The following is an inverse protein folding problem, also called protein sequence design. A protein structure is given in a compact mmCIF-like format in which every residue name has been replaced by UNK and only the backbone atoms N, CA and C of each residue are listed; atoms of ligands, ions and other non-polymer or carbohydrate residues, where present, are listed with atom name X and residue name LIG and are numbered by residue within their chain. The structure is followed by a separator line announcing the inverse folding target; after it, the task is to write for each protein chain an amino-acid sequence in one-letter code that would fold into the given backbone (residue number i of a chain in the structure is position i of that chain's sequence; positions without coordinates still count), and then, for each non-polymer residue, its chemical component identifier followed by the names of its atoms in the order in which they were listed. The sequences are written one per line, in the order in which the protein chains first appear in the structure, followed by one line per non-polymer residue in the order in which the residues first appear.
data_IF_526939930393
#
_entry.id   IF_526939930393
#
_cell.length_a   1.000
_cell.length_b   1.000
_cell.length_c   1.000
_cell.angle_alpha   90.00
_cell.angle_beta   90.00
_cell.angle_gamma   90.00
#
_symmetry.space_group_name_H-M   'P 1'
#
loop_
_entity.id
_entity.type
_entity.pdbx_description
1 polymer ?
#
# COMPACT_ATOMS: atom_id res chain seq x y z
N UNK A 1 -19.12 18.55 46.72
CA UNK A 1 -18.85 18.58 45.15
C UNK A 1 -17.80 18.21 44.49
N UNK A 2 -17.65 16.78 44.13
CA UNK A 2 -16.72 16.10 43.75
C UNK A 2 -16.95 15.57 42.77
N UNK A 3 -16.15 15.26 41.62
CA UNK A 3 -16.28 14.97 39.75
C UNK A 3 -16.21 13.71 40.59
N UNK A 4 -17.12 12.77 39.60
CA UNK A 4 -16.89 11.51 39.08
C UNK A 4 -17.08 11.14 37.95
N UNK A 5 -16.24 11.51 36.77
CA UNK A 5 -16.41 10.95 35.88
C UNK A 5 -15.64 9.91 35.35
N UNK A 6 -16.92 8.66 35.21
CA UNK A 6 -16.84 7.20 34.95
C UNK A 6 -16.06 7.41 33.35
N UNK A 7 -15.15 7.44 33.13
CA UNK A 7 -15.13 7.00 31.17
C UNK A 7 -15.35 5.10 31.45
N UNK A 8 -16.39 5.27 30.37
CA UNK A 8 -17.12 4.37 29.74
C UNK A 8 -16.03 3.89 28.72
N UNK A 9 -14.96 3.05 28.86
CA UNK A 9 -14.27 2.01 27.84
C UNK A 9 -15.32 1.35 27.18
N UNK A 10 -15.10 1.58 25.90
CA UNK A 10 -15.43 1.05 24.86
C UNK A 10 -15.54 -0.57 24.69
N UNK A 11 -15.95 -1.59 24.56
CA UNK A 11 -15.45 -2.95 24.89
C UNK A 11 -15.29 -3.27 23.68
N UNK A 12 -15.09 -2.56 22.33
CA UNK A 12 -15.20 -2.85 21.02
C UNK A 12 -13.07 -2.64 20.84
N UNK A 13 -12.81 -1.88 21.59
CA UNK A 13 -11.39 -1.35 21.05
C UNK A 13 -10.30 -2.26 22.21
N UNK A 14 -10.96 -3.11 23.12
CA UNK A 14 -10.21 -3.84 24.02
C UNK A 14 -9.94 -5.14 23.50
N UNK A 15 -10.83 -5.55 22.30
CA UNK A 15 -10.93 -6.88 21.43
C UNK A 15 -10.10 -6.69 20.59
N UNK A 16 -9.72 -5.62 19.58
CA UNK A 16 -8.99 -5.70 18.50
C UNK A 16 -7.63 -5.61 19.27
N UNK A 17 -7.25 -5.14 19.86
CA UNK A 17 -6.10 -5.11 20.61
C UNK A 17 -5.65 -6.62 20.85
N UNK A 18 -6.59 -7.53 21.58
CA UNK A 18 -5.58 -8.71 21.69
C UNK A 18 -5.56 -9.47 20.10
N UNK A 19 -6.60 -9.60 19.43
CA UNK A 19 -6.44 -10.45 18.27
C UNK A 19 -4.57 -9.67 17.47
N UNK A 20 -4.16 -8.25 17.56
CA UNK A 20 -3.08 -7.98 16.86
C UNK A 20 -1.89 -8.43 18.12
N UNK A 21 -2.08 -8.46 19.19
CA UNK A 21 -0.93 -9.23 20.57
C UNK A 21 -0.85 -11.15 20.01
N UNK A 22 -1.75 -11.46 19.77
CA UNK A 22 -1.64 -12.34 19.18
C UNK A 22 -0.73 -13.35 17.70
N UNK A 23 -1.18 -12.16 16.94
CA UNK A 23 -0.45 -12.01 15.22
C UNK A 23 0.91 -11.98 15.75
N UNK A 24 1.38 -10.91 16.34
CA UNK A 24 2.69 -10.81 17.08
C UNK A 24 3.34 -11.97 17.47
N UNK A 25 2.52 -12.48 18.49
CA UNK A 25 3.30 -13.72 19.16
C UNK A 25 3.50 -14.69 18.18
N UNK A 26 2.96 -15.05 17.23
CA UNK A 26 3.02 -16.24 16.31
C UNK A 26 4.26 -15.56 15.36
N UNK A 27 3.85 -14.47 14.90
CA UNK A 27 5.13 -13.86 13.92
C UNK A 27 6.56 -13.67 14.73
N UNK A 28 6.42 -13.49 16.06
CA UNK A 28 7.44 -13.49 16.76
C UNK A 28 8.49 -15.40 17.07
N UNK A 29 7.44 -15.95 17.04
CA UNK A 29 7.40 -17.79 16.91
C UNK A 29 8.75 -18.10 15.43
N UNK A 30 7.54 -17.27 14.25
CA UNK A 30 8.19 -17.72 12.82
C UNK A 30 9.86 -17.36 12.57
N UNK A 31 9.73 -16.07 13.29
CA UNK A 31 11.15 -15.44 12.92
C UNK A 31 12.49 -15.75 14.16
N UNK A 32 11.93 -16.93 14.85
CA UNK A 32 12.70 -17.92 15.47
C UNK A 32 13.26 -19.26 14.83
N UNK A 33 13.00 -19.11 13.45
CA UNK A 33 13.28 -20.39 12.41
C UNK A 33 12.68 -21.67 13.04
N UNK A 34 11.65 -21.67 14.01
CA UNK A 34 10.98 -23.18 14.28
C UNK A 34 10.35 -23.48 13.05
N UNK A 35 10.12 -24.96 12.70
CA UNK A 35 9.80 -25.35 11.85
C UNK A 35 7.89 -25.03 12.20
N UNK A 36 7.88 -25.83 13.30
CA UNK A 36 6.35 -25.80 13.78
C UNK A 36 5.88 -24.46 14.69
N UNK A 37 6.02 -23.04 13.95
CA UNK A 37 5.75 -22.29 14.61
C UNK A 37 4.61 -21.72 14.52
N UNK A 38 3.55 -22.52 13.91
CA UNK A 38 2.06 -22.49 14.41
C UNK A 38 1.38 -23.10 15.12
N UNK A 39 2.06 -23.83 16.33
CA UNK A 39 1.36 -24.42 17.05
C UNK A 39 2.71 -24.32 17.85
N UNK A 40 2.17 -23.92 19.88
CA UNK A 40 2.76 -23.65 21.01
C UNK A 40 2.06 -24.01 21.81
N UNK A 41 2.93 -24.09 23.09
CA UNK A 41 1.79 -24.28 24.04
C UNK A 41 0.92 -22.74 24.78
N UNK A 42 -0.21 -22.97 25.65
CA UNK A 42 -0.66 -21.81 26.32
C UNK A 42 0.73 -21.71 26.92
N UNK A 43 1.54 -21.77 27.71
CA UNK A 43 2.33 -21.11 28.45
C UNK A 43 3.39 -20.60 27.28
N UNK A 44 3.65 -21.05 26.51
CA UNK A 44 4.90 -20.48 25.79
C UNK A 44 4.07 -19.23 24.94
N UNK A 45 2.88 -19.23 24.44
CA UNK A 45 1.85 -18.04 24.03
C UNK A 45 1.88 -16.63 24.73
N UNK A 46 1.80 -17.33 26.39
CA UNK A 46 1.44 -16.38 27.26
C UNK A 46 3.32 -15.31 27.47
N UNK A 47 3.73 -15.82 27.38
CA UNK A 47 5.18 -16.05 27.99
C UNK A 47 5.76 -14.56 26.76
N UNK A 48 5.23 -15.08 25.58
CA UNK A 48 5.35 -14.13 24.25
C UNK A 48 4.27 -13.17 24.40
N UNK A 49 3.01 -12.83 24.70
CA UNK A 49 2.15 -12.20 25.13
C UNK A 49 3.05 -10.85 26.19
N UNK A 50 3.34 -11.61 27.16
CA UNK A 50 4.65 -10.91 28.11
C UNK A 50 5.91 -10.16 27.80
N UNK A 51 6.67 -10.50 26.65
CA UNK A 51 7.36 -10.04 25.88
C UNK A 51 6.81 -8.96 25.36
N UNK A 52 6.17 -9.05 24.06
CA UNK A 52 5.50 -8.21 23.32
C UNK A 52 5.14 -6.96 24.40
N UNK A 53 4.79 -7.08 25.24
CA UNK A 53 3.47 -6.11 26.14
C UNK A 53 4.71 -5.53 27.39
N UNK A 54 5.86 -5.68 27.30
CA UNK A 54 7.05 -5.47 28.14
C UNK A 54 6.61 -6.12 29.62
N UNK A 55 5.77 -6.87 29.46
CA UNK A 55 5.71 -7.51 30.91
C UNK A 55 4.09 -7.42 31.59
N UNK A 56 3.33 -6.16 30.47
CA UNK A 56 2.18 -5.75 30.89
C UNK A 56 0.92 -6.29 31.05
N UNK A 57 1.11 -7.91 30.13
CA UNK A 57 -0.43 -8.49 29.85
C UNK A 57 -0.91 -8.95 30.98
N UNK A 58 -1.99 -9.10 31.08
CA UNK A 58 -3.06 -9.33 31.72
C UNK A 58 -3.85 -10.18 31.18
N UNK A 59 -4.96 -11.32 31.51
CA UNK A 59 -6.21 -11.75 31.06
C UNK A 59 -7.09 -11.43 31.32
N UNK A 60 -7.08 -10.68 32.15
CA UNK A 60 -8.36 -9.75 32.87
C UNK A 60 -8.62 -8.60 31.90
N UNK A 61 -7.73 -7.81 31.39
CA UNK A 61 -7.76 -6.80 30.48
C UNK A 61 -8.24 -7.18 29.02
N UNK A 62 -8.58 -8.58 28.58
CA UNK A 62 -9.08 -8.82 27.49
C UNK A 62 -10.57 -9.84 27.98
N UNK A 63 -10.87 -9.61 29.17
CA UNK A 63 -12.25 -10.17 29.89
C UNK A 63 -11.65 -11.95 30.01
N UNK A 64 -10.38 -12.51 30.33
CA UNK A 64 -10.40 -13.44 30.39
C UNK A 64 -9.79 -13.63 31.39
N UNK A 65 -10.47 -14.94 32.47
CA UNK A 65 -9.78 -15.03 33.79
C UNK A 65 -8.23 -15.86 33.38
N UNK A 66 -8.26 -16.51 32.51
CA UNK A 66 -6.79 -17.27 32.36
C UNK A 66 -6.75 -17.40 30.84
N UNK A 67 -5.34 -17.84 30.53
CA UNK A 67 -4.67 -18.32 29.06
C UNK A 67 -5.80 -19.17 28.31
N UNK A 68 -6.16 -20.14 29.00
CA UNK A 68 -6.97 -21.28 28.01
C UNK A 68 -8.26 -19.86 27.90
N UNK A 69 -8.63 -19.10 28.85
CA UNK A 69 -10.26 -18.77 28.92
C UNK A 69 -9.79 -17.44 27.44
N UNK A 70 -8.56 -16.60 27.53
CA UNK A 70 -8.10 -16.20 26.53
C UNK A 70 -8.09 -16.34 25.10
N UNK A 71 -7.36 -17.73 25.23
CA UNK A 71 -7.87 -18.55 23.29
C UNK A 71 -8.60 -18.58 23.08
N UNK A 72 -9.63 -18.92 23.80
CA UNK A 72 -11.18 -19.72 23.91
C UNK A 72 -11.79 -18.24 23.15
N UNK A 73 -11.64 -17.05 23.20
CA UNK A 73 -12.12 -16.08 23.41
C UNK A 73 -12.02 -15.34 21.55
N UNK A 74 -11.05 -16.10 21.00
CA UNK A 74 -10.58 -16.17 19.56
C UNK A 74 -10.79 -17.38 19.21
N UNK A 75 -11.52 -17.70 18.79
CA UNK A 75 -12.23 -19.15 18.26
C UNK A 75 -11.68 -18.95 16.50
N UNK A 76 -11.95 -18.14 16.22
CA UNK A 76 -10.90 -17.70 14.33
C UNK A 76 -9.89 -17.84 14.53
N UNK A 77 -9.66 -17.43 15.06
CA UNK A 77 -8.01 -17.37 14.94
C UNK A 77 -7.37 -18.84 15.40
N UNK A 78 -7.29 -19.25 17.06
CA UNK A 78 -6.96 -19.93 17.32
C UNK A 78 -7.41 -21.32 17.97
N UNK A 79 -7.12 -22.33 17.70
CA UNK A 79 -7.44 -23.79 18.21
C UNK A 79 -6.92 -23.94 19.57
N UNK A 80 -7.79 -24.53 20.79
CA UNK A 80 -6.99 -24.97 21.91
C UNK A 80 -6.95 -26.86 21.76
N UNK A 81 -5.75 -27.32 21.83
CA UNK A 81 -5.72 -28.23 21.93
C UNK A 81 -5.26 -28.91 23.16
N UNK A 82 -6.34 -29.30 23.59
CA UNK A 82 -6.57 -30.39 25.27
C UNK A 82 -5.72 -31.74 24.88
N UNK A 83 -5.69 -32.34 24.16
CA UNK A 83 -5.15 -33.57 24.43
C UNK A 83 -3.87 -33.97 24.75
N UNK A 84 -2.95 -32.88 24.64
CA UNK A 84 -1.37 -32.24 24.89
C UNK A 84 -1.50 -32.04 26.62
N UNK A 85 -0.52 -32.24 27.46
CA UNK A 85 -0.30 -32.24 28.39
C UNK A 85 1.24 -31.51 28.50
N UNK A 86 1.21 -30.15 28.54
CA UNK A 86 0.58 -29.00 28.70
C UNK A 86 -0.14 -28.64 27.33
N UNK A 87 -1.58 -27.92 27.68
CA UNK A 87 -2.06 -27.90 26.50
C UNK A 87 -1.40 -27.05 25.47
N UNK A 88 -2.08 -27.48 24.35
CA UNK A 88 -1.59 -26.51 23.20
C UNK A 88 -2.26 -25.67 21.98
N UNK A 89 -2.06 -24.35 21.49
CA UNK A 89 -2.46 -23.55 20.92
C UNK A 89 -1.88 -23.70 19.34
N UNK A 90 -3.12 -23.79 18.86
CA UNK A 90 -2.88 -23.90 17.07
C UNK A 90 -3.37 -21.93 16.24
N UNK A 91 -3.01 -21.69 15.14
CA UNK A 91 -3.21 -21.08 14.66
C UNK A 91 -4.31 -21.36 13.70
N UNK A 92 -5.58 -21.24 13.33
CA UNK A 92 -6.29 -21.79 12.65
C UNK A 92 -6.09 -21.02 11.68
N UNK A 93 -6.48 -19.83 11.48
CA UNK A 93 -6.26 -18.74 10.25
C UNK A 93 -5.12 -17.82 9.85
N UNK A 94 -4.64 -18.47 8.97
CA UNK A 94 -3.53 -17.85 8.47
C UNK A 94 -3.25 -16.64 7.86
N UNK A 95 -4.67 -16.30 8.07
CA UNK A 95 -4.84 -14.64 7.74
C UNK A 95 -4.59 -13.53 7.99
N UNK A 96 -4.16 -13.84 9.27
CA UNK A 96 -3.42 -13.05 10.65
C UNK A 96 -2.24 -12.72 10.13
N UNK A 97 -0.90 -13.67 9.42
CA UNK A 97 -0.10 -13.63 8.63
C UNK A 97 -0.15 -12.68 7.34
N UNK A 98 -1.28 -12.49 7.05
CA UNK A 98 -1.15 -11.66 5.32
C UNK A 98 -1.57 -10.55 6.33
N UNK A 99 -2.28 -10.21 7.26
CA UNK A 99 -2.21 -8.57 7.78
C UNK A 99 -0.78 -8.39 8.81
N UNK A 100 -0.07 -9.16 9.38
CA UNK A 100 1.07 -9.06 9.98
C UNK A 100 1.99 -8.88 9.19
N UNK A 101 1.96 -8.96 7.77
CA UNK A 101 3.54 -8.92 6.89
C UNK A 101 2.60 -7.67 7.05
N UNK A 102 4.23 -6.41 6.57
CA UNK A 102 4.08 -5.37 5.94
C UNK A 102 3.54 -5.54 4.81
N UNK A 103 2.28 -4.73 4.26
CA UNK A 103 1.83 -5.11 3.10
C UNK A 103 2.27 -5.63 2.03
N UNK A 104 2.62 -6.43 1.48
CA UNK A 104 2.96 -6.89 0.36
C UNK A 104 3.52 -5.99 -0.90
N UNK A 105 2.52 -5.26 -0.98
CA UNK A 105 2.97 -3.73 -1.61
C UNK A 105 3.85 -2.78 -1.59
N UNK A 106 4.84 -2.97 -0.21
CA UNK A 106 5.46 -2.43 -0.30
C UNK A 106 6.72 -3.19 -0.81
N UNK A 107 6.87 -4.45 -1.05
CA UNK A 107 8.21 -4.56 -1.62
C UNK A 107 8.40 -4.88 -3.03
N UNK A 108 7.25 -4.51 -3.81
CA UNK A 108 7.24 -4.68 -5.32
C UNK A 108 6.13 -3.96 -6.49
N UNK A 109 6.16 -4.43 -7.08
CA UNK A 109 5.37 -3.89 -8.40
C UNK A 109 4.02 -4.83 -9.06
N UNK A 110 2.96 -4.52 -8.54
CA UNK A 110 1.86 -5.15 -8.88
C UNK A 110 2.02 -5.13 -10.81
N UNK A 111 1.86 -6.73 -11.03
CA UNK A 111 1.85 -7.14 -12.48
C UNK A 111 0.96 -6.14 -13.32
N UNK A 112 1.65 -5.43 -14.40
CA UNK A 112 1.05 -4.66 -15.07
C UNK A 112 -0.14 -4.47 -15.35
N UNK A 113 -0.32 -6.38 -16.41
CA UNK A 113 -1.86 -6.01 -16.69
C UNK A 113 -2.70 -6.52 -15.61
N UNK A 114 -2.86 -7.21 -14.12
CA UNK A 114 -3.48 -6.71 -13.57
C UNK A 114 -3.61 -5.39 -12.77
N UNK A 115 -2.28 -4.44 -12.74
CA UNK A 115 -2.66 -2.96 -12.45
C UNK A 115 -3.56 -2.58 -12.94
N UNK A 116 -3.93 -2.84 -14.59
CA UNK A 116 -4.08 -2.02 -15.52
C UNK A 116 -5.66 -2.45 -15.47
N UNK A 117 -6.05 -3.69 -15.34
CA UNK A 117 -7.55 -4.27 -15.17
C UNK A 117 -8.36 -3.52 -13.96
N UNK A 118 -7.81 -3.34 -13.09
CA UNK A 118 -8.18 -2.64 -11.44
C UNK A 118 -8.02 -1.08 -11.99
N UNK A 119 -7.42 -0.59 -12.77
CA UNK A 119 -7.33 0.92 -12.11
C UNK A 119 -7.89 1.53 -13.38
N UNK A 120 -8.08 1.15 -14.91
CA UNK A 120 -8.16 1.46 -16.01
C UNK A 120 -9.74 2.09 -16.48
N UNK A 121 -9.99 2.67 -14.99
CA UNK A 121 -11.74 3.03 -14.82
C UNK A 121 -12.32 3.85 -15.72
N UNK A 122 -11.23 4.93 -16.29
CA UNK A 122 -11.60 5.76 -17.38
C UNK A 122 -11.69 5.72 -18.69
N UNK A 123 -11.25 4.33 -19.20
CA UNK A 123 -10.97 3.95 -20.97
C UNK A 123 -12.71 3.46 -20.70
N UNK A 124 -13.28 2.79 -20.12
CA UNK A 124 -14.21 2.13 -20.42
C UNK A 124 -14.79 0.63 -20.46
N UNK A 125 -13.50 0.02 -20.42
CA UNK A 125 -12.68 -1.63 -20.85
C UNK A 125 -13.24 -2.15 -19.88
N UNK A 126 -13.51 -3.61 -19.97
CA UNK A 126 -14.13 -4.31 -19.05
C UNK A 126 -12.46 -5.62 -19.42
N UNK A 127 -11.85 -6.12 -17.83
CA UNK A 127 -10.67 -6.66 -18.47
C UNK A 127 -11.46 -8.22 -18.14
N UNK A 128 -10.39 -8.82 -18.51
CA UNK A 128 -11.26 -10.66 -18.14
C UNK A 128 -9.73 -11.17 -17.74
N UNK A 129 -10.44 -12.57 -16.59
CA UNK A 129 -8.63 -13.95 -16.42
C UNK A 129 -9.01 -14.54 -17.48
N UNK A 130 -7.85 -14.88 -18.45
CA UNK A 130 -7.69 -16.14 -19.40
C UNK A 130 -6.72 -17.61 -18.63
N UNK A 131 -7.02 -16.97 -16.86
CA UNK A 131 -5.79 -17.85 -16.39
C UNK A 131 -4.65 -17.70 -16.19
N UNK A 132 -4.05 -17.04 -17.12
CA UNK A 132 -2.62 -16.58 -17.17
C UNK A 132 -2.56 -14.81 -16.71
N UNK A 133 -3.48 -14.21 -17.52
CA UNK A 133 -3.16 -12.44 -17.55
C UNK A 133 -4.63 -12.03 -17.60
N UNK A 134 -4.39 -10.83 -17.49
CA UNK A 134 -5.56 -9.90 -17.47
C UNK A 134 -5.73 -9.51 -18.66
N UNK A 135 -6.69 -9.50 -19.92
CA UNK A 135 -6.96 -9.07 -21.00
C UNK A 135 -7.97 -8.51 -20.85
N UNK A 136 -7.91 -7.17 -21.98
CA UNK A 136 -9.52 -6.18 -22.05
C UNK A 136 -10.00 -7.04 -23.32
N UNK A 137 -10.92 -6.97 -22.97
CA UNK A 137 -12.17 -7.40 -23.64
C UNK A 137 -12.73 -6.16 -24.96
N UNK A 138 -12.33 -5.81 -25.76
CA UNK A 138 -13.11 -4.61 -26.83
C UNK A 138 -13.95 -5.78 -28.08
N UNK A 139 -13.99 -6.98 -27.73
CA UNK A 139 -15.27 -7.93 -28.74
C UNK A 139 -15.93 -8.63 -27.81
N UNK A 140 -17.10 -9.46 -28.14
CA UNK A 140 -18.14 -10.27 -27.38
C UNK A 140 -18.03 -11.73 -27.74
N UNK A 141 -16.62 -11.77 -27.82
CA UNK A 141 -16.24 -13.20 -28.53
C UNK A 141 -15.82 -14.18 -27.41
N UNK A 142 -15.24 -13.88 -26.41
CA UNK A 142 -14.40 -14.30 -25.40
C UNK A 142 -15.78 -15.00 -24.47
N UNK A 143 -15.14 -16.03 -24.33
CA UNK A 143 -15.94 -16.98 -23.18
C UNK A 143 -16.80 -16.65 -21.83
N UNK A 144 -16.91 -17.77 -21.48
CA UNK A 144 -17.36 -17.24 -19.92
C UNK A 144 -16.39 -16.72 -19.06
N UNK A 145 -15.53 -15.83 -19.21
CA UNK A 145 -14.30 -15.83 -18.39
C UNK A 145 -14.91 -15.24 -17.42
N UNK A 146 -14.02 -15.18 -15.82
CA UNK A 146 -13.94 -13.90 -14.60
C UNK A 146 -14.02 -12.83 -15.29
N UNK A 147 -14.76 -11.91 -15.09
CA UNK A 147 -14.50 -10.43 -15.45
C UNK A 147 -13.75 -10.01 -14.10
N UNK A 148 -12.97 -9.19 -13.95
CA UNK A 148 -12.31 -8.02 -13.26
C UNK A 148 -12.83 -7.27 -12.35
N UNK A 149 -12.72 -7.13 -11.37
CA UNK A 149 -12.82 -5.81 -10.23
C UNK A 149 -12.17 -4.61 -11.19
N UNK A 150 -12.51 -4.05 -12.07
CA UNK A 150 -12.28 -2.06 -12.07
C UNK A 150 -13.15 -1.28 -11.38
N UNK A 151 -12.22 -0.71 -10.60
CA UNK A 151 -12.58 0.43 -9.59
C UNK A 151 -13.85 1.31 -10.35
N UNK A 152 -14.29 2.30 -9.59
CA UNK A 152 -15.29 3.30 -10.23
C UNK A 152 -14.18 4.88 -10.06
N UNK A 153 -14.70 5.68 -10.63
CA UNK A 153 -14.39 7.01 -10.37
C UNK A 153 -14.87 7.44 -8.71
N UNK A 154 -16.12 7.27 -8.14
CA UNK A 154 -16.30 7.12 -7.13
C UNK A 154 -15.33 6.24 -5.90
N UNK A 155 -14.92 5.01 -6.32
CA UNK A 155 -14.17 4.69 -5.15
C UNK A 155 -13.02 5.14 -5.94
N UNK A 156 -12.28 5.46 -6.52
CA UNK A 156 -11.21 6.23 -6.54
C UNK A 156 -10.95 7.62 -5.91
N UNK A 157 -11.80 8.50 -5.58
CA UNK A 157 -12.25 9.39 -4.79
C UNK A 157 -12.15 9.38 -3.47
N UNK A 158 -12.80 8.16 -2.98
CA UNK A 158 -13.35 7.19 -1.50
C UNK A 158 -11.53 7.07 -1.21
N UNK A 159 -10.70 6.56 -2.30
CA UNK A 159 -9.90 6.37 -1.91
C UNK A 159 -8.59 7.52 -1.45
N UNK A 160 -8.49 8.41 -2.12
CA UNK A 160 -7.68 9.59 -2.04
C UNK A 160 -8.55 10.47 -0.67
N UNK A 161 -10.24 10.76 -0.58
CA UNK A 161 -10.11 11.17 0.36
C UNK A 161 -9.69 10.21 2.18
N UNK A 162 -9.85 8.95 2.09
CA UNK A 162 -9.93 7.84 2.85
C UNK A 162 -7.89 7.72 3.48
N UNK A 163 -6.98 8.51 1.97
CA UNK A 163 -5.48 8.81 1.90
C UNK A 163 -5.37 10.21 3.06
N UNK A 164 -5.85 11.40 2.64
CA UNK A 164 -5.77 12.38 3.04
C UNK A 164 -5.88 12.66 4.51
N UNK A 165 -7.31 11.26 5.06
CA UNK A 165 -7.86 11.68 7.06
C UNK A 165 -7.17 10.65 7.51
N UNK A 166 -5.88 9.54 6.77
CA UNK A 166 -5.20 8.57 7.43
C UNK A 166 -3.67 9.39 7.54
N UNK A 167 -3.23 10.06 6.67
CA UNK A 167 -2.05 11.18 6.16
C UNK A 167 -1.28 11.67 7.75
N UNK A 168 -2.06 12.49 8.67
CA UNK A 168 -1.91 12.96 9.64
C UNK A 168 -0.94 12.10 10.43
N UNK A 169 -1.38 11.08 10.49
CA UNK A 169 -1.07 9.91 11.35
C UNK A 169 0.79 9.51 11.05
N UNK A 170 1.07 9.22 10.08
CA UNK A 170 2.03 9.25 9.81
C UNK A 170 3.00 10.12 9.15
N UNK A 171 2.88 11.56 8.68
CA UNK A 171 3.65 12.62 8.68
C UNK A 171 3.15 14.04 8.96
N UNK A 172 3.63 15.31 9.59
CA UNK A 172 3.66 16.13 9.89
C UNK A 172 3.41 16.93 8.87
N UNK A 173 2.73 17.42 7.88
CA UNK A 173 2.43 18.57 6.83
C UNK A 173 2.62 19.85 7.20
N UNK A 174 3.13 20.94 6.64
CA UNK A 174 2.98 21.90 6.55
C UNK A 174 1.53 22.88 6.35
N UNK A 175 1.17 23.92 6.93
CA UNK A 175 -0.34 24.81 6.45
C UNK A 175 -0.59 24.60 4.16
N UNK A 176 0.78 24.98 3.74
CA UNK A 176 0.71 25.13 2.35
C UNK A 176 0.78 23.54 2.14
N UNK A 177 1.35 22.61 2.66
CA UNK A 177 0.87 21.45 2.04
C UNK A 177 -0.13 20.63 2.16
N UNK A 178 -0.96 20.84 3.40
CA UNK A 178 -2.22 20.37 3.78
C UNK A 178 -2.92 21.05 2.58
N UNK A 179 -3.26 22.47 2.33
CA UNK A 179 -4.13 22.87 1.46
C UNK A 179 -3.37 22.47 -0.03
N UNK A 180 -2.49 21.84 0.11
CA UNK A 180 -2.08 21.22 -1.74
C UNK A 180 -2.71 19.52 -1.36
N UNK A 181 -2.80 18.91 -0.39
CA UNK A 181 -3.42 18.35 -0.37
C UNK A 181 -4.61 17.65 -0.78
N UNK A 182 -5.60 18.67 -0.24
CA UNK A 182 -7.05 19.27 -0.21
C UNK A 182 -7.87 19.47 -1.29
N UNK A 183 -6.65 20.35 -2.15
CA UNK A 183 -6.67 21.28 -3.54
C UNK A 183 -6.21 19.28 -4.22
N UNK A 184 -5.86 18.68 -3.95
CA UNK A 184 -5.51 17.62 -5.05
C UNK A 184 -6.10 16.61 -4.85
N UNK A 185 -7.27 16.33 -3.55
CA UNK A 185 -8.35 15.51 -3.41
C UNK A 185 -9.75 16.21 -3.72
N UNK A 186 -10.09 17.45 -4.25
CA UNK A 186 -11.30 18.32 -4.47
C UNK A 186 -11.16 18.35 -5.83
N UNK A 187 -10.22 18.51 -6.22
CA UNK A 187 -9.68 18.56 -8.10
C UNK A 187 -9.41 17.42 -8.93
N UNK A 188 -9.37 16.62 -8.42
CA UNK A 188 -8.89 15.22 -8.47
C UNK A 188 -7.51 15.26 -9.09
N UNK A 189 -6.53 16.22 -9.00
CA UNK A 189 -5.41 16.01 -9.97
C UNK A 189 -4.35 15.10 -9.96
N UNK A 190 -3.31 14.80 -10.61
CA UNK A 190 -2.43 13.76 -10.96
C UNK A 190 -1.33 13.93 -9.41
N UNK A 191 -0.73 12.41 -9.51
CA UNK A 191 0.08 12.43 -8.37
C UNK A 191 1.42 13.21 -8.42
N UNK A 192 1.59 13.64 -9.56
CA UNK A 192 2.80 14.80 -9.16
C UNK A 192 2.53 15.77 -8.21
N UNK A 193 1.25 16.18 -8.35
CA UNK A 193 0.31 17.42 -7.39
C UNK A 193 0.75 17.26 -5.94
N UNK A 194 0.76 15.92 -5.65
CA UNK A 194 0.88 15.92 -4.29
C UNK A 194 1.98 16.17 -3.59
N UNK A 195 2.18 16.52 -2.45
CA UNK A 195 3.52 16.97 -1.60
C UNK A 195 4.65 15.42 -1.79
N UNK A 196 5.66 16.10 -2.05
CA UNK A 196 6.82 15.15 -2.54
C UNK A 196 7.05 13.60 -1.39
N UNK A 197 6.68 13.94 -0.12
CA UNK A 197 6.85 12.88 1.01
C UNK A 197 5.44 11.99 0.95
N UNK A 198 4.05 12.24 0.54
CA UNK A 198 2.93 12.04 0.83
C UNK A 198 2.95 11.27 -1.00
N UNK A 199 3.70 11.43 -1.69
CA UNK A 199 3.89 10.66 -2.99
C UNK A 199 3.98 9.18 -2.85
N UNK A 200 5.23 8.68 -2.48
CA UNK A 200 5.56 7.76 -1.18
C UNK A 200 4.57 6.41 -1.13
N UNK A 201 3.89 7.59 0.15
CA UNK A 201 2.36 6.63 0.72
C UNK A 201 1.78 6.75 0.21
N UNK A 202 1.30 7.61 -0.76
CA UNK A 202 0.09 7.37 -1.66
C UNK A 202 0.20 6.32 -2.48
N UNK A 203 1.18 6.06 -3.68
CA UNK A 203 1.38 4.87 -4.11
C UNK A 203 1.72 3.46 -3.25
N UNK A 204 2.09 3.65 -2.20
CA UNK A 204 1.58 2.45 -1.07
C UNK A 204 0.15 2.11 -1.02
N UNK A 205 -0.22 3.35 -0.80
CA UNK A 205 -1.45 3.14 -0.48
C UNK A 205 -2.55 2.60 -1.15
N UNK A 206 -2.24 2.98 -2.37
CA UNK A 206 -2.79 2.19 -3.75
C UNK A 206 -2.86 0.97 -4.09
N UNK A 207 -1.14 1.17 -3.90
CA UNK A 207 -1.00 -0.64 -3.91
C UNK A 207 -1.38 -1.76 -3.40
N UNK A 208 -1.75 -1.11 -1.69
CA UNK A 208 -2.22 -1.88 -1.09
C UNK A 208 -3.69 -2.28 -1.18
N UNK A 209 -4.49 -1.43 -1.93
CA UNK A 209 -5.99 -1.33 -1.75
C UNK A 209 -6.13 -2.05 -2.72
N UNK A 210 -5.34 -2.03 -4.34
CA UNK A 210 -5.49 -2.82 -5.08
C UNK A 210 -4.92 -4.43 -4.97
N UNK A 211 -4.17 -4.59 -3.77
CA UNK A 211 -3.57 -6.26 -3.78
C UNK A 211 -4.76 -6.60 -2.91
N UNK A 212 -5.54 -5.84 -1.91
CA UNK A 212 -6.67 -6.59 -1.24
C UNK A 212 -8.07 -6.83 -1.97
N UNK A 213 -8.43 -5.94 -2.98
CA UNK A 213 -9.12 -6.28 -3.54
C UNK A 213 -9.08 -6.99 -4.94
N UNK A 214 -7.74 -7.45 -5.49
CA UNK A 214 -7.44 -8.80 -6.25
C UNK A 214 -7.60 -9.91 -5.12
N UNK A 215 -6.86 -9.74 -3.81
CA UNK A 215 -7.10 -11.13 -3.41
C UNK A 215 -8.54 -11.93 -3.13
N UNK A 216 -9.45 -10.74 -2.49
CA UNK A 216 -10.64 -10.90 -2.35
C UNK A 216 -10.98 -11.68 -3.47
N UNK A 217 -10.56 -10.81 -5.08
CA UNK A 217 -11.62 -11.31 -6.18
C UNK A 217 -11.36 -12.71 -6.24
N UNK A 218 -9.64 -13.07 -6.17
CA UNK A 218 -8.97 -14.34 -6.60
C UNK A 218 -10.03 -15.48 -5.63
N UNK A 219 -10.10 -15.21 -4.44
CA UNK A 219 -11.09 -15.93 -3.21
C UNK A 219 -12.58 -16.21 -3.78
N UNK A 220 -13.38 -15.25 -4.21
CA UNK A 220 -14.50 -14.96 -4.41
C UNK A 220 -14.88 -15.96 -5.67
N UNK A 221 -14.28 -15.69 -6.44
CA UNK A 221 -13.82 -16.58 -7.92
C UNK A 221 -13.29 -18.47 -7.50
N UNK A 222 -12.74 -18.51 -6.55
CA UNK A 222 -12.41 -19.95 -6.15
C UNK A 222 -11.03 -20.05 -7.21
N UNK A 223 -10.30 -19.16 -7.61
CA UNK A 223 -9.02 -18.77 -8.75
C UNK A 223 -8.14 -19.22 -7.55
N UNK A 224 -6.68 -19.80 -8.28
CA UNK A 224 -5.68 -19.66 -7.84
C UNK A 224 -5.11 -18.51 -8.61
N UNK A 225 -4.29 -17.68 -7.27
CA UNK A 225 -3.83 -16.50 -7.14
C UNK A 225 -2.41 -16.52 -7.90
N UNK A 226 -1.88 -16.18 -8.69
CA UNK A 226 -0.58 -16.00 -9.45
C UNK A 226 0.21 -15.55 -8.67
N UNK A 227 1.89 -16.50 -8.59
CA UNK A 227 2.57 -16.52 -6.88
C UNK A 227 3.66 -14.49 -7.35
N UNK A 228 3.41 -14.88 -9.29
CA UNK A 228 3.97 -13.08 -9.45
C UNK A 228 3.12 -12.14 -9.41
N UNK A 229 1.96 -12.18 -8.83
CA UNK A 229 1.09 -11.00 -8.44
C UNK A 229 1.59 -9.69 -8.29
N UNK A 230 2.93 -9.83 -7.29
CA UNK A 230 3.69 -8.86 -6.75
C UNK A 230 4.73 -9.19 -7.35
N UNK A 231 5.20 -8.39 -8.42
CA UNK A 231 7.36 -8.90 -9.03
C UNK A 231 8.00 -7.83 -7.80
N UNK A 232 8.81 -8.54 -7.25
CA UNK A 232 9.58 -7.44 -6.65
C UNK A 232 10.62 -6.49 -7.88
N UNK A 233 10.67 -5.56 -7.77
CA UNK A 233 11.67 -4.50 -8.52
C UNK A 233 12.68 -5.50 -8.80
N UNK A 234 13.25 -6.28 -9.91
CA UNK A 234 14.17 -6.15 -10.42
C UNK A 234 15.30 -5.05 -10.21
N UNK A 235 15.77 -4.88 -9.41
CA UNK A 235 16.71 -3.38 -8.94
C UNK A 235 17.47 -3.60 -10.43
N UNK A 236 17.05 -3.64 -11.76
CA UNK A 236 17.79 -3.41 -12.98
C UNK A 236 18.61 -1.99 -12.76
N UNK A 237 19.87 -2.25 -12.71
CA UNK A 237 21.34 -0.69 -12.44
C UNK A 237 21.42 0.44 -13.07
N UNK A 238 20.11 0.82 -13.40
CA UNK A 238 20.23 2.07 -13.67
C UNK A 238 20.73 3.03 -12.23
N UNK A 239 21.27 2.80 -11.44
CA UNK A 239 20.80 3.96 -10.23
C UNK A 239 21.46 5.33 -10.67
N UNK A 240 20.05 5.95 -11.23
CA UNK A 240 20.31 7.33 -11.61
C UNK A 240 20.90 7.55 -10.17
N UNK A 241 22.55 8.24 -10.17
CA UNK A 241 23.03 8.43 -8.69
C UNK A 241 21.50 9.44 -7.60
N UNK A 242 21.25 9.17 -6.42
CA UNK A 242 20.46 9.89 -5.60
C UNK A 242 20.26 11.04 -5.66
N UNK A 243 21.51 11.83 -6.00
CA UNK A 243 22.24 12.69 -6.61
C UNK A 243 21.26 13.84 -7.66
N UNK A 244 20.88 13.01 -8.77
CA UNK A 244 20.19 13.61 -10.00
C UNK A 244 19.03 14.17 -9.60
N UNK A 245 18.30 13.05 -8.57
CA UNK A 245 16.51 13.75 -8.49
C UNK A 245 17.09 15.24 -7.64
N UNK A 246 17.57 15.20 -6.60
CA UNK A 246 17.99 16.26 -5.33
C UNK A 246 18.52 17.20 -6.46
N UNK A 247 19.32 17.33 -7.12
CA UNK A 247 19.68 18.32 -8.26
C UNK A 247 18.96 18.70 -8.96
N UNK A 248 17.70 18.22 -9.53
CA UNK A 248 16.86 18.47 -10.42
C UNK A 248 16.12 19.08 -9.42
N UNK A 249 15.89 18.97 -8.30
CA UNK A 249 14.60 19.86 -7.39
C UNK A 249 15.27 21.10 -7.20
N UNK A 250 16.26 20.77 -7.00
CA UNK A 250 17.77 22.11 -6.07
C UNK A 250 17.51 23.07 -7.35
N UNK A 251 17.74 22.31 -8.66
CA UNK A 251 17.77 23.44 -9.93
C UNK A 251 16.67 24.26 -10.28
N UNK A 252 15.07 23.31 -9.89
CA UNK A 252 13.91 24.18 -10.18
C UNK A 252 13.44 24.97 -9.08
N UNK A 253 14.07 24.74 -8.00
CA UNK A 253 13.86 25.63 -6.88
C UNK A 253 14.78 26.98 -7.17
N UNK A 254 16.39 27.17 -7.96
CA UNK A 254 16.84 28.02 -7.96
C UNK A 254 16.10 29.02 -9.39
N UNK A 255 16.21 27.83 -10.29
CA UNK A 255 14.85 28.71 -11.66
C UNK A 255 13.55 29.53 -11.02
N UNK A 256 12.88 28.59 -10.09
CA UNK A 256 11.86 29.59 -9.94
C UNK A 256 12.12 30.96 -8.96
N UNK A 257 13.30 30.87 -8.45
CA UNK A 257 13.46 32.18 -7.95
C UNK A 257 14.54 33.22 -8.48
N UNK A 258 14.99 32.76 -9.63
CA UNK A 258 15.86 33.92 -10.53
C UNK A 258 14.90 34.86 -10.81
N UNK A 259 15.55 36.03 -11.52
CA UNK A 259 15.23 37.08 -12.22
C UNK A 259 15.46 37.04 -13.66
N UNK A 260 14.79 37.85 -14.01
CA UNK A 260 14.44 38.19 -15.99
C UNK A 260 15.72 37.93 -16.57
N UNK A 261 16.97 38.31 -15.61
CA UNK A 261 18.37 38.79 -16.31
C UNK A 261 18.93 37.77 -15.98
N UNK A 262 18.65 36.91 -15.14
CA UNK A 262 19.10 35.77 -14.19
C UNK A 262 19.45 34.27 -15.23
N UNK A 263 17.57 34.30 -15.90
CA UNK A 263 17.34 33.38 -16.74
C UNK A 263 17.70 33.41 -18.05
N UNK A 264 18.43 34.30 -18.35
CA UNK A 264 18.90 34.66 -19.91
C UNK A 264 20.13 34.25 -19.93
N UNK A 265 20.73 35.05 -18.52
CA UNK A 265 22.20 33.75 -18.49
C UNK A 265 21.96 32.62 -18.54
N UNK A 266 21.41 31.61 -18.09
CA UNK A 266 21.69 30.33 -17.91
C UNK A 266 22.00 29.51 -19.12
N UNK A 267 22.87 28.93 -19.42
CA UNK A 267 23.56 28.62 -20.47
C UNK A 267 22.97 26.74 -20.41
N UNK A 268 22.45 26.34 -21.51
CA UNK A 268 21.48 25.31 -21.22
C UNK A 268 22.37 24.23 -22.12
N UNK A 269 23.26 23.24 -22.12
CA UNK A 269 23.67 22.33 -22.85
C UNK A 269 22.45 21.97 -24.30
N UNK A 270 22.88 22.31 -25.39
CA UNK A 270 21.80 22.10 -26.20
C UNK A 270 22.03 20.47 -26.39
N UNK A 271 22.13 19.70 -26.09
CA UNK A 271 21.73 17.99 -25.56
C UNK A 271 20.91 17.87 -24.88
N UNK A 272 20.77 19.29 -23.76
CA UNK A 272 19.29 18.88 -22.51
C UNK A 272 18.22 19.63 -23.35
N UNK A 273 18.77 20.66 -24.42
CA UNK A 273 17.27 21.51 -25.02
C UNK A 273 16.50 20.61 -25.78
N UNK A 274 17.61 20.03 -26.95
CA UNK A 274 17.38 19.13 -27.63
C UNK A 274 16.50 17.80 -26.91
N UNK A 275 17.13 17.06 -25.64
CA UNK A 275 15.98 16.35 -25.36
C UNK A 275 14.66 16.92 -24.59
N UNK A 276 14.72 18.14 -23.90
CA UNK A 276 13.55 18.60 -23.58
C UNK A 276 12.27 19.41 -25.03
N UNK A 277 12.69 19.41 -25.80
CA UNK A 277 11.78 19.66 -27.32
C UNK A 277 11.72 18.68 -28.02
N UNK A 278 12.64 17.38 -28.00
CA UNK A 278 12.30 16.72 -28.82
C UNK A 278 11.78 15.04 -28.40
N UNK A 279 11.66 14.97 -27.26
CA UNK A 279 11.26 13.65 -26.76
C UNK A 279 9.59 13.16 -26.50
N UNK A 280 8.96 14.30 -27.43
CA UNK A 280 7.67 13.77 -28.34
C UNK A 280 7.52 14.08 -29.86
N UNK A 281 7.04 13.03 -30.71
CA UNK A 281 7.04 13.34 -32.36
C UNK A 281 6.84 14.36 -32.98
N UNK A 282 6.80 15.55 -32.18
CA UNK A 282 6.28 16.61 -32.88
C UNK A 282 7.22 17.67 -33.08
N UNK A 283 8.31 17.50 -32.95
CA UNK A 283 9.77 18.41 -33.04
C UNK A 283 10.76 18.43 -34.61
N UNK A 284 10.01 17.79 -35.51
CA UNK A 284 10.68 17.76 -36.71
C UNK A 284 10.07 19.10 -38.08
N UNK A 285 8.85 20.01 -37.22
CA UNK A 285 8.59 20.89 -38.02
C UNK A 285 8.71 22.51 -37.89
N UNK A 286 9.95 22.55 -37.19
CA UNK A 286 10.10 24.15 -36.96
C UNK A 286 11.17 24.58 -38.12
N UNK A 287 10.41 24.52 -39.15
CA UNK A 287 11.22 25.30 -40.76
C UNK A 287 12.47 25.65 -40.82
N UNK A 288 13.74 25.40 -41.04
CA UNK A 288 14.49 26.11 -41.84
C UNK A 288 13.48 26.31 -43.31
N UNK A 289 12.96 27.56 -43.18
CA UNK A 289 12.59 28.34 -44.41
C UNK A 289 13.76 28.72 -44.57
N UNK A 290 14.33 28.07 -45.98
CA UNK A 290 15.33 28.73 -46.97
C UNK A 290 14.95 29.51 -47.56
N UNK A 291 15.48 30.97 -47.03
CA UNK A 291 15.59 32.06 -47.97
C UNK A 291 16.48 31.91 -48.97
N UNK A 292 16.39 31.28 -50.06
CA UNK A 292 16.48 31.60 -51.65
C UNK A 292 16.30 32.83 -52.38
N UNK A 293 17.20 33.63 -52.10
CA UNK A 293 17.24 35.01 -53.23
C UNK A 293 18.30 34.34 -54.45
N UNK A 294 17.42 34.63 -55.82
CA UNK A 294 17.96 34.99 -56.62
C UNK A 294 17.16 35.00 -57.68
#
# INVERSE_FOLDING_TARGET
MTDEQSATDDPTHVQDNGRELVAQAFESARRSGRLNWTEMTTAVLKNRLLDITGRAFKESDYGARDIASFVKAYPDLLALDNSAIPPKVKLITTSVTENAKLPIASQGRIRPDLWRAVMDYRSGRSYYWDGKQAIANDSATLGPLPKFPTISSEEMDNWRRNFQETLPEKISLSEQEGEQLENWVTVRLPTNNLPLQARSLWNEHLNNRVVKLLREWFRDNSLLMPDDMVQQRTTSRSATPVGVAQLREFILRCVKNMTEDELKAINLPPSAVLRAYGGGEAGLRLGLGRQGGL
#
